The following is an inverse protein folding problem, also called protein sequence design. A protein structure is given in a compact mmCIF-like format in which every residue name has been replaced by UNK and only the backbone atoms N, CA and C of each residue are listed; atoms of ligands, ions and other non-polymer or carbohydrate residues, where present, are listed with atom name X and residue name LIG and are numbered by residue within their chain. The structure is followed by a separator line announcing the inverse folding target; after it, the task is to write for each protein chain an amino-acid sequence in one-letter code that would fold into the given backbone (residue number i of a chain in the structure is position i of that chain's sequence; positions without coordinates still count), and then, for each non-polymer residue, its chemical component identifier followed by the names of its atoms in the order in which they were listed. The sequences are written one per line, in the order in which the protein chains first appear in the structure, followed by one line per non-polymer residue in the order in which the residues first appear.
data_IF_127562128059
#
_entry.id   IF_127562128059
#
_cell.length_a   1.000
_cell.length_b   1.000
_cell.length_c   1.000
_cell.angle_alpha   90.00
_cell.angle_beta   90.00
_cell.angle_gamma   90.00
#
_symmetry.space_group_name_H-M   'P 1'
#
loop_
_entity.id
_entity.type
_entity.pdbx_description
1 polymer ?
#
# COMPACT_ATOMS: atom_id res chain seq x y z
N UNK A 1 1.59 -3.74 32.09
CA UNK A 1 1.63 -4.03 31.07
C UNK A 1 2.37 -4.24 29.89
N UNK A 2 2.53 -4.71 29.15
CA UNK A 2 3.86 -4.87 28.26
C UNK A 2 3.84 -3.68 27.31
N UNK A 3 4.73 -3.19 27.01
CA UNK A 3 4.92 -2.27 26.02
C UNK A 3 4.19 -2.60 24.77
N UNK A 4 3.08 -2.02 24.05
CA UNK A 4 2.68 -2.17 22.91
C UNK A 4 3.60 -0.73 21.56
N UNK A 5 3.87 -0.80 20.85
CA UNK A 5 4.35 -0.09 19.84
C UNK A 5 3.42 1.11 19.15
N UNK A 6 2.78 2.23 19.47
CA UNK A 6 1.66 2.75 18.78
C UNK A 6 1.86 3.13 17.19
N UNK A 7 2.95 2.69 16.58
CA UNK A 7 3.23 2.71 15.36
C UNK A 7 4.00 1.73 14.96
N UNK A 8 3.46 0.73 14.09
CA UNK A 8 4.37 -0.11 13.60
C UNK A 8 4.79 -0.04 12.06
N UNK A 9 5.72 0.31 10.94
CA UNK A 9 6.15 -0.15 10.10
C UNK A 9 6.46 -1.08 9.23
N UNK A 10 5.94 -1.99 8.18
CA UNK A 10 6.21 -3.26 7.79
C UNK A 10 6.45 -2.28 6.26
N UNK A 11 7.67 -3.16 5.49
CA UNK A 11 7.89 -3.36 3.83
C UNK A 11 8.25 -4.59 3.58
N UNK A 12 7.15 -5.28 2.77
CA UNK A 12 7.43 -6.18 1.76
C UNK A 12 7.70 -5.94 0.12
N UNK A 13 8.52 -6.67 -0.52
CA UNK A 13 9.22 -6.67 -1.89
C UNK A 13 8.58 -7.40 -3.01
N UNK A 14 7.91 -6.69 -3.83
CA UNK A 14 7.21 -7.23 -4.83
C UNK A 14 7.77 -7.71 -6.34
N UNK A 15 8.56 -9.25 -6.75
CA UNK A 15 9.38 -8.85 -7.87
C UNK A 15 8.06 -8.89 -9.27
N UNK A 16 8.45 -8.20 -10.13
CA UNK A 16 7.68 -7.78 -11.30
C UNK A 16 7.21 -9.12 -11.96
N UNK A 17 7.68 -10.17 -11.71
CA UNK A 17 6.56 -11.98 -12.18
C UNK A 17 5.98 -12.11 -11.36
N UNK A 18 5.61 -11.69 -10.26
CA UNK A 18 4.39 -12.06 -9.05
C UNK A 18 3.35 -11.59 -9.88
N UNK A 19 2.44 -12.59 -9.42
CA UNK A 19 1.06 -12.31 -9.79
C UNK A 19 0.14 -11.58 -8.47
N UNK A 20 0.79 -11.28 -7.35
CA UNK A 20 0.25 -10.01 -6.92
C UNK A 20 0.93 -7.97 -7.18
N UNK A 21 2.20 -8.36 -7.83
CA UNK A 21 2.29 -7.13 -8.74
C UNK A 21 0.86 -6.93 -9.85
N UNK A 22 0.69 -7.90 -10.42
CA UNK A 22 -0.32 -7.72 -11.69
C UNK A 22 -1.51 -7.46 -10.92
N UNK A 23 -1.93 -8.25 -9.33
CA UNK A 23 -3.19 -8.04 -8.76
C UNK A 23 -3.14 -6.33 -8.22
N UNK A 24 -2.10 -6.11 -7.94
CA UNK A 24 -2.44 -4.52 -7.19
C UNK A 24 -2.80 -3.74 -8.13
N UNK A 25 -2.01 -3.71 -9.38
CA UNK A 25 -2.04 -2.89 -10.74
C UNK A 25 -3.52 -3.46 -10.97
N UNK A 26 -4.18 -4.78 -11.31
CA UNK A 26 -6.12 -4.89 -11.32
C UNK A 26 -6.87 -4.06 -10.53
N UNK A 27 -6.44 -3.59 -8.93
CA UNK A 27 -6.76 -3.24 -7.86
C UNK A 27 -7.03 -1.68 -7.81
N UNK A 28 -5.74 -0.48 -8.82
CA UNK A 28 -5.78 0.25 -9.24
C UNK A 28 -7.12 0.65 -9.93
N UNK A 29 -7.46 -0.33 -11.08
CA UNK A 29 -8.76 -0.08 -12.14
C UNK A 29 -10.23 -0.01 -11.47
N UNK A 30 -9.90 -1.31 -10.48
CA UNK A 30 -11.79 -1.20 -9.79
C UNK A 30 -12.09 -0.12 -9.03
N UNK A 31 -13.41 -0.09 -9.12
CA UNK A 31 -14.34 1.16 -8.81
C UNK A 31 -14.23 0.71 -7.38
N UNK A 32 -14.53 1.84 -6.23
CA UNK A 32 -14.05 1.80 -4.81
C UNK A 32 -14.83 1.05 -4.24
N UNK A 33 -16.11 0.73 -4.65
CA UNK A 33 -16.87 -0.36 -4.25
C UNK A 33 -16.35 -1.79 -4.90
N UNK A 34 -15.54 -2.22 -5.61
CA UNK A 34 -15.01 -2.93 -5.99
C UNK A 34 -13.97 -3.69 -5.40
N UNK A 35 -12.72 -2.68 -4.62
CA UNK A 35 -11.47 -2.92 -4.59
C UNK A 35 -11.44 -3.53 -3.07
N UNK A 36 -12.23 -3.66 -2.57
CA UNK A 36 -12.05 -3.62 -0.91
C UNK A 36 -12.57 -5.39 -0.76
N UNK A 37 -13.70 -5.55 -2.07
CA UNK A 37 -13.64 -7.50 -2.33
C UNK A 37 -12.59 -7.91 -2.69
N UNK A 38 -11.15 -7.31 -2.78
CA UNK A 38 -10.38 -8.18 -3.88
C UNK A 38 -9.07 -7.92 -3.35
N UNK A 39 -8.49 -7.08 -1.85
CA UNK A 39 -7.68 -6.56 -1.90
C UNK A 39 -6.61 -7.26 -1.44
N UNK A 40 -6.69 -8.89 -0.38
CA UNK A 40 -6.96 -10.00 0.25
C UNK A 40 -5.72 -10.79 -0.67
N UNK A 41 -6.27 -10.85 -2.02
CA UNK A 41 -5.79 -11.39 -3.07
C UNK A 41 -4.35 -11.04 -3.30
N UNK A 42 -3.93 -9.98 -3.70
CA UNK A 42 -2.75 -9.37 -3.84
C UNK A 42 -1.29 -8.68 -2.63
N UNK A 43 -2.08 -8.91 -1.33
CA UNK A 43 -1.52 -8.40 -0.39
C UNK A 43 -0.20 -9.65 -0.26
N UNK A 44 1.14 -8.46 -0.01
CA UNK A 44 2.16 -9.08 0.03
C UNK A 44 2.60 -10.10 1.48
N UNK A 45 1.69 -9.10 2.33
CA UNK A 45 1.85 -10.03 3.57
C UNK A 45 0.64 -10.85 4.12
N UNK A 46 0.41 -11.46 3.36
CA UNK A 46 -0.42 -12.84 3.16
C UNK A 46 0.39 -13.98 2.24
N UNK A 47 1.21 -14.70 3.47
CA UNK A 47 2.13 -16.13 2.91
C UNK A 47 2.08 -16.87 4.10
N UNK A 48 1.81 -17.98 3.20
CA UNK A 48 0.88 -19.82 3.75
C UNK A 48 1.49 -20.05 4.96
N UNK A 49 2.71 -19.25 5.62
CA UNK A 49 3.81 -19.75 6.38
C UNK A 49 3.33 -18.92 7.64
N UNK A 50 2.13 -19.41 8.34
CA UNK A 50 1.81 -19.76 9.68
C UNK A 50 0.72 -18.44 10.51
N UNK A 51 -0.86 -18.90 10.45
CA UNK A 51 -1.51 -18.55 11.07
C UNK A 51 -2.55 -20.14 10.95
N UNK A 52 -2.92 -21.14 11.89
CA UNK A 52 -3.42 -21.58 11.43
C UNK A 52 -5.07 -21.30 12.08
N UNK A 53 -6.30 -20.80 10.58
CA UNK A 53 -7.46 -20.76 11.27
C UNK A 53 -7.65 -21.95 10.91
N UNK A 54 -8.57 -22.66 11.74
CA UNK A 54 -9.19 -24.32 11.26
C UNK A 54 -10.45 -23.89 10.62
N UNK A 55 -10.43 -23.32 9.54
CA UNK A 55 -11.86 -23.10 8.67
C UNK A 55 -11.74 -21.91 7.27
N UNK A 56 -11.83 -23.59 6.18
CA UNK A 56 -12.08 -22.68 5.22
C UNK A 56 -13.52 -21.85 4.54
N UNK A 57 -14.44 -21.84 5.89
CA UNK A 57 -15.64 -21.25 5.51
C UNK A 57 -15.74 -19.62 6.33
N UNK A 58 -14.46 -19.53 7.22
CA UNK A 58 -14.28 -18.53 7.61
C UNK A 58 -13.40 -16.97 6.64
N UNK A 59 -13.01 -17.81 5.44
CA UNK A 59 -12.39 -16.86 4.66
C UNK A 59 -12.83 -16.38 3.29
N UNK A 60 -14.09 -17.44 3.29
CA UNK A 60 -15.45 -16.86 2.17
C UNK A 60 -15.99 -15.50 3.09
N UNK A 61 -16.41 -15.48 4.23
CA UNK A 61 -17.08 -14.83 5.35
C UNK A 61 -16.12 -13.35 5.21
N UNK A 62 -14.62 -13.75 5.29
CA UNK A 62 -13.85 -12.67 5.48
C UNK A 62 -13.43 -11.71 4.35
N UNK A 63 -13.41 -12.66 3.23
CA UNK A 63 -13.60 -11.73 1.38
C UNK A 63 -14.65 -10.95 1.18
N UNK A 64 -15.90 -11.63 2.23
CA UNK A 64 -17.40 -10.80 1.97
C UNK A 64 -17.46 -9.97 3.04
N UNK A 65 -16.76 -9.27 3.91
CA UNK A 65 -16.48 -8.64 4.81
C UNK A 65 -15.73 -7.65 4.58
N UNK A 66 -14.31 -7.82 3.94
CA UNK A 66 -13.60 -6.96 3.54
C UNK A 66 -14.09 -6.26 1.89
N UNK A 67 -14.80 -6.44 1.44
CA UNK A 67 -15.98 -6.50 -0.02
C UNK A 67 -16.48 -5.34 0.23
N UNK A 68 -16.81 -4.30 1.55
CA UNK A 68 -18.02 -3.46 1.61
C UNK A 68 -17.01 -1.74 0.89
N UNK A 69 -17.74 -1.27 0.21
CA UNK A 69 -17.20 -0.04 -0.29
C UNK A 69 -16.75 1.42 0.71
N UNK A 70 -17.66 1.15 1.69
CA UNK A 70 -17.92 2.76 2.37
C UNK A 70 -16.90 3.01 3.49
N UNK A 71 -15.58 2.01 3.00
CA UNK A 71 -14.67 1.55 4.61
C UNK A 71 -13.21 1.62 4.09
N UNK A 72 -12.79 1.84 2.24
CA UNK A 72 -11.24 2.81 2.51
C UNK A 72 -11.70 4.39 1.80
N UNK A 73 -10.63 5.25 2.63
CA UNK A 73 -10.79 6.38 2.01
C UNK A 73 -10.77 7.11 1.02
N UNK A 74 -10.30 6.50 -0.11
CA UNK A 74 -10.06 6.18 -1.73
C UNK A 74 -8.35 6.59 -1.52
N UNK A 75 -7.29 6.02 -2.72
CA UNK A 75 -6.22 6.36 -3.11
C UNK A 75 -5.55 7.94 -3.09
N UNK A 76 -4.63 7.95 -2.24
CA UNK A 76 -4.27 8.90 -2.43
C UNK A 76 -2.66 9.37 -2.62
N UNK A 77 -2.42 10.62 -2.92
CA UNK A 77 -0.63 10.18 -3.54
C UNK A 77 0.32 11.57 -2.58
N UNK A 78 1.34 11.64 -2.79
CA UNK A 78 2.29 13.13 -2.22
C UNK A 78 1.27 14.13 -2.75
N UNK A 79 0.47 14.48 -3.40
CA UNK A 79 -0.06 16.12 -3.77
C UNK A 79 -1.62 15.39 -4.13
N UNK A 80 -2.35 14.44 -3.66
CA UNK A 80 -3.69 14.36 -4.11
C UNK A 80 -4.03 13.72 -2.84
N UNK A 81 -5.40 14.30 -2.02
CA UNK A 81 -5.62 13.35 -1.49
C UNK A 81 -6.59 12.37 -1.57
N UNK A 82 -7.13 12.76 -2.58
CA UNK A 82 -7.89 11.73 -3.49
C UNK A 82 -7.97 11.24 -5.45
N UNK A 83 -7.62 10.07 -5.41
CA UNK A 83 -7.39 10.02 -7.23
C UNK A 83 -9.17 9.81 -7.72
N UNK A 84 -8.96 10.71 -8.83
CA UNK A 84 -10.08 10.83 -9.54
C UNK A 84 -9.63 9.67 -10.75
N UNK A 85 -10.74 8.87 -11.91
CA UNK A 85 -10.87 7.94 -12.76
C UNK A 85 -9.54 7.78 -13.47
N UNK A 86 -9.10 9.33 -13.79
CA UNK A 86 -7.96 9.81 -14.67
C UNK A 86 -6.63 9.83 -14.02
N UNK A 87 -6.42 10.30 -12.56
CA UNK A 87 -5.98 9.82 -11.96
C UNK A 87 -5.09 8.52 -11.76
N UNK A 88 -6.19 7.82 -11.90
CA UNK A 88 -5.92 6.31 -11.48
C UNK A 88 -5.48 5.54 -12.68
N UNK A 89 -6.08 5.37 -14.04
CA UNK A 89 -5.67 5.45 -14.88
C UNK A 89 -4.22 5.77 -15.37
N UNK A 90 -3.73 7.04 -14.98
CA UNK A 90 -2.26 7.72 -14.96
C UNK A 90 -1.16 6.63 -14.44
N UNK A 91 -2.08 6.29 -12.74
CA UNK A 91 -1.39 5.61 -12.04
C UNK A 91 -1.05 4.07 -12.28
N UNK A 92 -2.16 3.35 -12.79
CA UNK A 92 -1.88 1.78 -13.36
C UNK A 92 -0.74 1.90 -14.72
N UNK A 93 -0.90 2.78 -15.32
CA UNK A 93 0.02 3.05 -16.49
C UNK A 93 1.56 3.16 -16.11
N UNK A 94 1.62 3.98 -15.18
CA UNK A 94 3.40 4.01 -14.86
C UNK A 94 3.59 2.39 -13.72
N UNK A 95 1.89 2.00 -13.23
CA UNK A 95 2.52 0.63 -12.55
C UNK A 95 2.75 -0.52 -13.39
N UNK A 96 2.39 -0.12 -14.54
CA UNK A 96 2.37 -1.45 -15.65
C UNK A 96 4.15 -1.18 -16.01
N UNK A 97 4.58 -0.04 -16.43
CA UNK A 97 6.11 0.19 -17.04
C UNK A 97 6.87 -0.56 -16.06
N UNK A 98 6.58 -0.05 -15.10
CA UNK A 98 7.21 -0.58 -14.16
C UNK A 98 7.68 -1.93 -13.91
N UNK A 99 6.45 -2.73 -14.09
CA UNK A 99 6.25 -4.12 -13.75
C UNK A 99 7.13 -4.76 -15.15
N UNK A 100 7.05 -4.08 -16.44
CA UNK A 100 7.65 -4.45 -17.95
C UNK A 100 9.42 -4.26 -17.45
N UNK A 101 9.48 -3.38 -16.95
CA UNK A 101 11.07 -2.86 -16.77
C UNK A 101 11.67 -3.95 -15.63
N UNK A 102 10.69 -4.58 -15.27
CA UNK A 102 11.22 -5.82 -14.03
C UNK A 102 11.30 -5.10 -12.69
N UNK A 103 11.16 -3.85 -12.44
CA UNK A 103 10.46 -2.99 -10.91
C UNK A 103 10.45 -4.41 -9.72
N UNK A 104 10.90 -3.61 -8.94
CA UNK A 104 10.28 -4.33 -7.53
C UNK A 104 9.28 -3.32 -7.44
N UNK A 105 7.92 -3.97 -6.74
CA UNK A 105 7.25 -3.24 -5.89
C UNK A 105 7.18 -3.08 -4.44
N UNK A 106 7.05 -2.81 -4.18
CA UNK A 106 7.53 -1.93 -2.38
C UNK A 106 6.04 -1.73 -1.89
N UNK A 107 6.04 -2.85 -1.10
CA UNK A 107 4.21 -2.88 -0.38
C UNK A 107 4.55 -2.51 1.40
N UNK A 108 4.49 -1.22 1.46
CA UNK A 108 4.41 -0.52 2.92
C UNK A 108 3.29 -0.76 3.72
N UNK A 109 3.54 -1.43 5.14
CA UNK A 109 1.91 -1.13 5.79
C UNK A 109 2.39 0.31 7.04
N UNK A 110 1.59 0.68 7.23
CA UNK A 110 1.72 1.46 8.35
C UNK A 110 0.68 1.63 9.36
N UNK A 111 0.55 0.93 10.50
CA UNK A 111 -0.62 0.61 11.51
C UNK A 111 -0.08 0.95 12.86
N UNK A 112 -1.45 1.57 13.00
CA UNK A 112 -1.48 2.17 14.49
C UNK A 112 -2.32 1.87 15.66
N UNK A 113 -1.79 1.80 16.37
CA UNK A 113 -2.45 1.76 18.21
C UNK A 113 -3.44 2.45 18.18
N UNK A 114 -5.01 2.29 18.20
CA UNK A 114 -5.58 3.13 18.69
C UNK A 114 -5.65 4.09 19.64
N UNK A 115 -5.37 3.49 20.39
CA UNK A 115 -4.91 4.39 21.66
C UNK A 115 -3.92 5.34 21.79
N UNK A 116 -2.94 4.96 20.51
CA UNK A 116 -2.02 6.33 20.56
C UNK A 116 -2.79 7.05 19.57
N UNK A 117 -3.36 7.21 18.57
CA UNK A 117 -4.32 7.92 18.15
C UNK A 117 -4.91 8.73 18.81
N UNK A 118 -5.71 8.10 19.92
CA UNK A 118 -6.37 8.82 20.41
C UNK A 118 -5.39 9.88 21.58
N UNK A 119 -4.41 9.28 21.60
CA UNK A 119 -3.58 10.30 22.80
C UNK A 119 -2.64 11.25 21.63
N UNK A 120 -3.12 11.39 20.94
CA UNK A 120 -2.55 12.34 19.58
C UNK A 120 -3.53 13.08 19.39
N UNK A 121 -4.90 12.79 19.32
CA UNK A 121 -6.16 13.40 18.99
C UNK A 121 -5.86 13.51 17.52
N UNK A 122 -6.03 12.44 16.63
CA UNK A 122 -5.76 11.85 15.86
C UNK A 122 -7.38 10.82 15.45
N UNK A 123 -7.48 10.35 16.42
CA UNK A 123 -9.02 9.51 16.56
C UNK A 123 -9.51 9.80 17.84
N UNK A 124 -11.09 9.81 17.36
CA UNK A 124 -11.88 10.01 18.70
C UNK A 124 -12.95 8.74 18.37
N UNK A 125 -12.84 7.95 19.59
CA UNK A 125 -13.19 6.29 19.51
C UNK A 125 -14.70 6.87 19.42
N UNK A 126 -15.16 7.47 20.87
CA UNK A 126 -16.57 7.73 21.66
C UNK A 126 -17.01 8.19 20.50
N UNK A 127 -17.02 9.36 19.25
CA UNK A 127 -17.51 10.11 18.65
C UNK A 127 -17.39 9.49 17.14
N UNK A 128 -16.53 8.15 16.45
CA UNK A 128 -16.57 7.81 15.62
C UNK A 128 -15.85 8.95 14.72
N UNK A 129 -14.71 10.02 15.37
CA UNK A 129 -14.13 10.70 14.05
C UNK A 129 -12.35 10.44 13.91
N UNK A 130 -11.79 10.20 12.58
CA UNK A 130 -10.84 9.96 12.11
C UNK A 130 -10.56 11.01 11.75
N UNK A 131 -9.39 11.77 12.18
CA UNK A 131 -8.62 12.69 11.06
C UNK A 131 -8.16 11.96 9.97
N UNK A 132 -7.91 11.55 9.00
CA UNK A 132 -7.49 11.40 8.02
C UNK A 132 -6.41 11.86 7.49
N UNK A 133 -6.89 13.34 7.36
CA UNK A 133 -5.85 14.55 6.67
C UNK A 133 -4.42 14.08 7.62
N UNK A 134 -4.78 13.86 8.97
CA UNK A 134 -3.32 14.49 9.76
C UNK A 134 -2.48 12.75 9.31
N UNK A 135 -3.09 11.70 9.26
CA UNK A 135 -2.74 9.99 8.49
C UNK A 135 -2.14 10.63 6.81
N UNK A 136 -2.93 11.04 5.79
CA UNK A 136 -2.11 11.52 4.99
C UNK A 136 -0.87 12.04 5.11
N UNK A 137 -0.88 13.38 6.07
CA UNK A 137 -0.15 13.97 5.72
C UNK A 137 1.13 13.40 6.56
N UNK A 138 0.91 12.82 7.72
CA UNK A 138 1.65 11.91 8.38
C UNK A 138 2.82 10.82 6.99
N UNK A 139 1.65 9.95 6.28
CA UNK A 139 2.37 9.28 5.63
C UNK A 139 2.90 9.96 4.57
N UNK A 140 2.85 11.36 3.81
CA UNK A 140 3.48 11.87 3.15
C UNK A 140 4.91 11.94 3.75
N UNK A 141 4.73 12.55 4.82
CA UNK A 141 6.41 12.90 5.55
C UNK A 141 6.80 12.18 5.73
N UNK A 142 6.92 10.71 6.30
CA UNK A 142 6.91 9.40 6.42
C UNK A 142 7.92 8.99 4.76
N UNK A 143 7.18 8.77 4.16
CA UNK A 143 7.34 8.67 2.50
C UNK A 143 8.23 9.59 1.70
N UNK A 144 8.43 10.69 2.11
CA UNK A 144 9.13 11.67 1.68
C UNK A 144 10.43 11.38 2.22
N UNK A 145 11.20 11.55 3.37
CA UNK A 145 11.56 10.83 4.12
C UNK A 145 11.99 9.91 3.86
N UNK A 146 12.08 8.56 3.92
CA UNK A 146 12.26 7.33 3.15
C UNK A 146 12.70 7.03 1.78
N UNK A 147 11.92 8.22 0.90
CA UNK A 147 12.40 8.49 -0.18
C UNK A 147 14.10 8.83 -0.61
N UNK A 148 13.74 10.14 0.50
CA UNK A 148 15.32 11.18 0.44
C UNK A 148 16.41 10.32 0.77
N UNK A 149 16.42 9.72 1.84
CA UNK A 149 17.59 8.56 2.60
C UNK A 149 17.68 7.44 1.30
N UNK A 150 17.12 7.04 0.66
CA UNK A 150 16.93 6.32 -0.33
C UNK A 150 17.40 6.21 -1.73
N UNK A 151 17.65 8.22 -1.56
CA UNK A 151 18.02 8.80 -2.92
C UNK A 151 16.89 8.42 -4.18
N UNK A 152 15.80 8.50 -4.28
CA UNK A 152 14.89 8.04 -4.96
C UNK A 152 13.94 8.74 -5.06
N UNK A 153 13.70 10.21 -4.27
CA UNK A 153 12.98 10.98 -4.39
C UNK A 153 12.24 11.38 -5.56
N UNK A 154 12.98 11.47 -7.04
CA UNK A 154 12.26 12.04 -8.31
C UNK A 154 12.13 10.61 -9.29
N UNK A 155 12.34 9.75 -8.63
CA UNK A 155 12.63 8.95 -9.66
C UNK A 155 11.13 7.57 -9.19
N UNK A 156 10.88 7.99 -8.15
CA UNK A 156 9.52 6.77 -7.97
C UNK A 156 8.15 7.39 -8.20
N UNK A 157 7.07 6.63 -8.41
CA UNK A 157 5.83 6.65 -8.09
C UNK A 157 5.42 6.16 -6.65
N UNK A 158 4.43 6.50 -5.75
CA UNK A 158 3.23 5.63 -4.90
C UNK A 158 2.23 6.16 -4.56
N UNK A 159 1.50 5.69 -4.25
CA UNK A 159 -0.04 5.60 -3.76
C UNK A 159 -0.05 4.67 -2.70
N UNK A 160 -1.22 5.20 -1.71
CA UNK A 160 -1.69 5.00 -0.59
C UNK A 160 -2.96 5.18 -0.22
N UNK A 161 -3.83 4.25 0.56
CA UNK A 161 -4.78 3.88 1.28
C UNK A 161 -5.05 3.64 2.53
N UNK A 162 -6.06 4.69 2.92
CA UNK A 162 -6.39 4.55 4.10
C UNK A 162 -7.69 3.27 4.58
N UNK A 163 -7.32 2.20 5.48
CA UNK A 163 -8.01 1.08 6.12
C UNK A 163 -8.63 1.29 7.08
N UNK A 164 -9.66 1.64 7.76
CA UNK A 164 -10.74 1.66 9.34
C UNK A 164 -11.06 0.40 9.16
N UNK A 165 -11.85 -0.54 8.84
CA UNK A 165 -12.28 -1.61 9.06
C UNK A 165 -11.54 -2.77 9.71
N UNK A 166 -10.75 -2.90 10.16
CA UNK A 166 -9.98 -3.69 11.10
C UNK A 166 -9.86 -3.56 12.42
N UNK A 167 -8.83 -3.82 13.21
CA UNK A 167 -8.71 -4.29 14.31
C UNK A 167 -7.72 -2.63 14.57
N UNK A 168 -7.31 -2.43 13.97
CA UNK A 168 -6.20 -0.74 14.13
C UNK A 168 -6.78 -0.60 12.59
N UNK A 169 -6.52 0.76 12.16
CA UNK A 169 -6.17 1.82 11.52
C UNK A 169 -4.46 1.47 11.02
N UNK A 170 -4.96 1.33 9.76
CA UNK A 170 -3.48 0.62 8.97
C UNK A 170 -3.70 1.89 7.42
N UNK A 171 -2.70 1.54 6.80
CA UNK A 171 -2.34 2.94 5.77
C UNK A 171 -1.39 1.11 4.80
N UNK A 172 -1.96 1.32 3.45
CA UNK A 172 -1.44 0.20 2.74
C UNK A 172 -0.86 1.70 1.80
N UNK A 173 0.75 1.57 1.40
CA UNK A 173 1.31 2.36 0.49
C UNK A 173 2.00 1.47 -0.89
N UNK A 174 1.92 1.72 -1.91
CA UNK A 174 2.84 1.16 -3.05
C UNK A 174 3.69 2.01 -3.65
N UNK A 175 4.90 1.63 -3.84
CA UNK A 175 5.92 2.39 -4.40
C UNK A 175 6.80 1.69 -5.65
N UNK A 176 6.61 2.21 -6.91
CA UNK A 176 7.56 1.53 -7.72
C UNK A 176 8.47 3.22 -8.00
N UNK A 177 9.68 2.23 -8.67
CA UNK A 177 10.39 2.91 -9.75
C UNK A 177 10.09 2.52 -11.13
N UNK A 178 9.38 3.40 -12.22
CA UNK A 178 8.73 3.27 -13.73
C UNK A 178 10.30 2.76 -14.08
N UNK A 179 11.34 2.86 -14.15
CA UNK A 179 13.13 2.38 -14.81
C UNK A 179 13.46 1.92 -13.37
N UNK A 180 13.78 0.66 -13.27
CA UNK A 180 14.52 0.33 -11.87
C UNK A 180 16.16 0.85 -12.23
N UNK A 181 16.63 1.48 -10.83
CA UNK A 181 17.70 2.56 -10.97
C UNK A 181 19.11 1.23 -9.99
N UNK A 182 18.53 0.68 -9.51
CA UNK A 182 19.50 -0.87 -9.03
C UNK A 182 19.18 -1.82 -9.38
N UNK A 183 20.33 -2.80 -9.43
CA UNK A 183 20.10 -3.79 -9.62
C UNK A 183 20.33 -4.72 -8.45
N UNK A 184 19.11 -5.67 -8.58
CA UNK A 184 18.22 -6.40 -7.32
C UNK A 184 18.83 -8.16 -8.03
N UNK A 185 19.44 -8.80 -7.04
CA UNK A 185 19.84 -10.43 -7.17
C UNK A 185 18.59 -10.95 -7.00
N UNK A 186 18.05 -11.23 -8.86
CA UNK A 186 16.77 -12.21 -8.64
C UNK A 186 15.84 -11.37 -9.88
N UNK A 187 16.11 -10.43 -9.96
CA UNK A 187 15.59 -9.45 -11.43
C UNK A 187 16.62 -10.30 -12.40
N UNK A 188 16.15 -11.25 -12.88
CA UNK A 188 17.47 -11.64 -14.42
C UNK A 188 17.22 -10.84 -15.53
N UNK A 189 18.26 -9.74 -15.95
CA UNK A 189 18.47 -9.63 -16.61
C UNK A 189 17.73 -9.60 -18.17
N UNK A 190 17.60 -7.83 -18.43
CA UNK A 190 17.15 -7.43 -19.74
C UNK A 190 17.20 -6.01 -19.90
N UNK A 191 18.07 -5.28 -20.58
CA UNK A 191 18.29 -4.11 -21.41
C UNK A 191 19.53 -3.22 -20.34
N UNK A 192 20.88 -3.11 -20.88
CA UNK A 192 21.82 -2.00 -20.44
C UNK A 192 21.23 -0.88 -21.36
N UNK A 193 21.12 0.37 -20.78
CA UNK A 193 21.23 1.52 -21.13
C UNK A 193 22.30 2.69 -20.32
N UNK A 194 22.96 2.47 -20.67
CA UNK A 194 24.16 4.00 -20.16
C UNK A 194 24.14 5.21 -20.64
N UNK A 195 23.22 5.99 -20.21
CA UNK A 195 23.76 7.39 -20.80
C UNK A 195 24.66 8.64 -19.87
N UNK A 196 25.70 8.75 -20.59
CA UNK A 196 26.72 9.40 -20.24
C UNK A 196 27.28 10.34 -20.95
N UNK A 197 27.55 11.76 -20.86
CA UNK A 197 28.30 12.38 -20.45
C UNK A 197 27.40 13.48 -19.20
#
# INVERSE_FOLDING_TARGET
MPIQAGVVLVTKFVAASSDKFSGFINYIDRYEATRAKNFEKYNAFESPDGIQADSWAEFENYTDYMSNPEKATGLFTETKDRLSAEDKAAVKEVFNLAQQNGSLMWQTVISFDNRWLEENGIMDHEHKILNEQKLRDATRGCMKRMLDKEGLSESVLWTADIHINTDNVHIHVATVEPFPMREYPGARSGVRTRFAP
#
